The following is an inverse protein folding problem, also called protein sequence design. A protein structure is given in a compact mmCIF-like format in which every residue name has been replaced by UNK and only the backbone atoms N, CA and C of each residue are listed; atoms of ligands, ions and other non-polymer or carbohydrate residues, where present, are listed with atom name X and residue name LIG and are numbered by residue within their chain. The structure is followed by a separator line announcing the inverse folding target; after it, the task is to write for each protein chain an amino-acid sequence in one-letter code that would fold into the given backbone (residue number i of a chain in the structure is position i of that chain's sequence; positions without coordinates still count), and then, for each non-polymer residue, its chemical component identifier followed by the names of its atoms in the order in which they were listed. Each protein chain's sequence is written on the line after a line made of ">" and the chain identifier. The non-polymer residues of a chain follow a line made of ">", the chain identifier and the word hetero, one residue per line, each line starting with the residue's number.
data_IF_021325559602
#
_entry.id   IF_021325559602
#
_cell.length_a   1.000
_cell.length_b   1.000
_cell.length_c   1.000
_cell.angle_alpha   90.00
_cell.angle_beta   90.00
_cell.angle_gamma   90.00
#
_symmetry.space_group_name_H-M   'P 1'
#
loop_
_entity.id
_entity.type
_entity.pdbx_description
1 polymer ?
#
# COMPACT_ATOMS: atom_id res chain seq x y z
N UNK A 1 1.86 -24.57 4.82
CA UNK A 1 0.90 -25.26 3.53
C UNK A 1 1.34 -25.11 2.36
N UNK A 2 0.80 -23.48 2.03
CA UNK A 2 1.46 -23.28 0.57
C UNK A 2 2.99 -23.72 0.03
N UNK A 3 3.86 -23.40 0.48
CA UNK A 3 5.22 -23.61 -0.02
C UNK A 3 5.61 -24.80 0.01
N UNK A 4 4.74 -26.17 0.91
CA UNK A 4 4.80 -27.17 0.97
C UNK A 4 4.43 -28.01 -0.28
N UNK A 5 3.31 -27.74 -0.22
CA UNK A 5 2.61 -27.82 -1.62
C UNK A 5 3.28 -27.33 -3.36
N UNK A 6 3.59 -26.50 -3.12
CA UNK A 6 4.54 -26.36 -4.45
C UNK A 6 5.90 -27.19 -4.57
N UNK A 7 6.22 -27.49 -3.41
CA UNK A 7 7.41 -28.78 -3.47
C UNK A 7 6.58 -30.22 -3.27
N UNK A 8 5.74 -30.58 -3.77
CA UNK A 8 5.20 -31.24 -4.09
C UNK A 8 4.55 -32.48 -2.86
N UNK A 9 4.53 -31.76 -1.90
CA UNK A 9 4.47 -32.30 -0.44
C UNK A 9 2.45 -32.76 -0.47
N UNK A 10 2.31 -33.94 0.36
CA UNK A 10 1.05 -33.62 0.42
C UNK A 10 -0.15 -34.13 1.71
N UNK A 11 0.82 -34.10 2.71
CA UNK A 11 0.84 -34.17 4.17
C UNK A 11 1.77 -33.28 5.06
N UNK A 12 0.98 -32.77 5.69
CA UNK A 12 2.36 -32.09 6.78
C UNK A 12 2.22 -33.11 8.57
N UNK A 13 2.78 -33.42 9.20
CA UNK A 13 2.62 -34.13 10.28
C UNK A 13 3.22 -33.31 11.16
N UNK A 14 2.73 -33.09 12.66
CA UNK A 14 3.52 -32.44 13.61
C UNK A 14 2.75 -33.18 14.98
N UNK A 15 3.69 -32.67 16.00
CA UNK A 15 3.63 -33.43 17.48
C UNK A 15 3.28 -32.27 18.25
N UNK A 16 2.64 -32.33 19.49
CA UNK A 16 2.34 -31.60 20.56
C UNK A 16 1.50 -32.24 21.50
N UNK A 17 1.85 -31.38 23.09
CA UNK A 17 1.23 -32.29 24.09
C UNK A 17 -0.30 -31.73 23.55
N UNK A 18 -1.29 -32.88 24.06
CA UNK A 18 -2.43 -32.77 23.73
C UNK A 18 -3.44 -31.73 24.64
N UNK A 19 -2.54 -31.24 25.71
CA UNK A 19 -3.48 -29.62 26.11
C UNK A 19 -2.88 -28.85 25.88
N UNK A 20 -2.21 -28.37 24.50
CA UNK A 20 -1.32 -27.62 24.11
C UNK A 20 -2.77 -27.03 23.25
N UNK A 21 -3.77 -26.33 23.86
CA UNK A 21 -5.51 -25.78 23.47
C UNK A 21 -4.68 -24.93 22.34
N UNK A 22 -3.57 -23.80 22.35
CA UNK A 22 -3.20 -23.34 21.55
C UNK A 22 -3.03 -23.30 19.95
N UNK A 23 -1.81 -24.27 20.27
CA UNK A 23 -1.68 -25.32 18.80
C UNK A 23 -2.70 -25.93 18.34
N UNK A 24 -3.67 -26.56 19.51
CA UNK A 24 -4.51 -27.68 18.44
C UNK A 24 -5.31 -26.01 18.17
N UNK A 25 -6.09 -24.77 18.40
CA UNK A 25 -6.78 -23.88 17.47
C UNK A 25 -5.69 -23.56 16.22
N UNK A 26 -4.53 -23.75 16.27
CA UNK A 26 -3.51 -23.27 15.16
C UNK A 26 -3.93 -24.66 13.98
N UNK A 27 -3.68 -25.60 14.57
CA UNK A 27 -4.22 -26.30 13.55
C UNK A 27 -5.87 -26.19 13.09
N UNK A 28 -6.28 -26.40 13.92
CA UNK A 28 -7.91 -26.52 13.79
C UNK A 28 -7.82 -24.64 12.49
N UNK A 29 -7.87 -23.86 13.09
CA UNK A 29 -7.55 -22.59 12.07
C UNK A 29 -6.90 -22.95 10.76
N UNK A 30 -6.62 -23.77 10.48
CA UNK A 30 -5.23 -24.33 9.40
C UNK A 30 -6.28 -24.17 7.82
N UNK A 31 -7.99 -25.12 8.29
CA UNK A 31 -8.79 -25.23 7.46
C UNK A 31 -8.71 -26.08 6.68
N UNK A 32 -7.41 -26.96 7.44
CA UNK A 32 -6.99 -28.21 5.77
C UNK A 32 -7.81 -29.41 6.81
N UNK A 33 -7.92 -30.69 6.15
CA UNK A 33 -8.37 -31.87 6.71
C UNK A 33 -7.81 -32.33 7.52
N UNK A 34 -7.73 -32.55 8.81
CA UNK A 34 -6.97 -33.20 10.32
C UNK A 34 -7.87 -34.52 10.55
N UNK A 35 -6.34 -35.39 10.71
CA UNK A 35 -6.67 -36.39 11.50
C UNK A 35 -5.44 -35.98 12.98
N UNK A 36 -6.19 -36.75 14.02
CA UNK A 36 -5.80 -36.67 15.41
C UNK A 36 -5.46 -37.63 16.03
N UNK A 37 -4.07 -38.15 16.73
CA UNK A 37 -4.16 -39.28 17.53
C UNK A 37 -3.31 -38.91 18.29
N UNK A 38 -3.89 -39.74 19.54
CA UNK A 38 -3.50 -39.11 21.20
C UNK A 38 -2.83 -40.85 21.66
N UNK A 39 -1.91 -40.41 22.42
CA UNK A 39 -1.09 -41.88 22.97
C UNK A 39 0.03 -40.62 23.72
N UNK A 40 -0.13 -41.28 24.66
CA UNK A 40 0.62 -40.94 26.03
C UNK A 40 0.98 -39.47 26.71
N UNK A 41 -0.34 -38.97 26.22
CA UNK A 41 -0.01 -37.78 26.43
C UNK A 41 0.30 -36.14 25.09
N UNK A 42 0.94 -37.00 24.06
CA UNK A 42 0.90 -36.28 23.09
C UNK A 42 -0.12 -36.48 22.14
N UNK A 43 -0.08 -35.43 21.36
CA UNK A 43 -0.93 -35.56 19.86
C UNK A 43 -0.53 -35.20 18.61
N UNK A 44 -0.67 -35.75 17.79
CA UNK A 44 0.07 -36.59 16.60
C UNK A 44 -1.08 -35.82 15.53
N UNK A 45 -0.73 -34.96 14.75
CA UNK A 45 -1.40 -34.28 13.45
C UNK A 45 -0.97 -34.45 12.20
N UNK A 46 -1.61 -35.09 11.96
CA UNK A 46 -1.69 -35.33 10.34
C UNK A 46 -2.81 -34.08 9.72
N UNK A 47 -2.05 -33.35 8.52
CA UNK A 47 -2.87 -32.28 8.17
C UNK A 47 -2.70 -32.87 6.45
N UNK A 48 -3.91 -32.78 5.76
CA UNK A 48 -3.79 -33.41 4.68
C UNK A 48 -3.30 -32.08 4.02
N UNK A 49 -2.84 -31.62 2.92
CA UNK A 49 -2.49 -30.87 1.82
C UNK A 49 -3.34 -30.60 0.48
N UNK A 50 -3.76 -31.47 0.27
CA UNK A 50 -5.19 -31.69 -0.84
C UNK A 50 -5.88 -30.75 -0.43
N UNK A 51 -6.43 -29.57 -1.88
CA UNK A 51 -7.45 -28.70 -1.63
C UNK A 51 -8.48 -28.95 -1.51
N UNK A 52 -9.17 -28.44 -0.46
CA UNK A 52 -10.86 -29.00 -0.51
C UNK A 52 -11.37 -27.28 -0.24
N UNK A 53 -12.82 -27.43 -0.58
CA UNK A 53 -13.41 -26.18 -0.67
C UNK A 53 -13.44 -25.11 0.36
N UNK A 54 -13.43 -26.01 1.64
CA UNK A 54 -13.67 -25.25 2.65
C UNK A 54 -11.44 -24.50 3.02
N UNK A 55 -10.90 -25.06 2.58
CA UNK A 55 -9.55 -24.90 2.57
C UNK A 55 -8.73 -23.77 1.61
N UNK A 56 -9.63 -24.15 0.41
CA UNK A 56 -9.44 -23.04 -0.52
C UNK A 56 -10.21 -21.40 -0.10
N UNK A 57 -11.15 -21.60 0.38
CA UNK A 57 -12.21 -20.52 0.64
C UNK A 57 -11.60 -19.51 1.74
N UNK A 58 -11.37 -20.42 3.22
CA UNK A 58 -10.38 -20.11 4.27
C UNK A 58 -8.89 -19.72 4.09
N UNK A 59 -8.34 -19.58 2.99
CA UNK A 59 -7.05 -19.39 2.90
C UNK A 59 -7.15 -17.96 1.90
N UNK A 60 -8.46 -18.11 0.67
CA UNK A 60 -8.41 -16.74 0.04
C UNK A 60 -9.35 -15.75 1.12
N UNK A 61 -9.92 -16.04 1.83
CA UNK A 61 -10.18 -14.85 3.20
C UNK A 61 -9.57 -14.27 3.86
N UNK A 62 -8.29 -15.21 4.05
CA UNK A 62 -7.01 -14.43 4.97
C UNK A 62 -6.20 -13.76 4.00
N UNK A 63 -6.09 -14.11 3.13
CA UNK A 63 -5.00 -13.47 2.35
C UNK A 63 -6.31 -12.06 1.83
N UNK A 64 -7.05 -12.30 1.66
CA UNK A 64 -8.26 -10.65 1.49
C UNK A 64 -7.82 -10.25 2.48
N UNK A 65 -8.39 -10.47 3.99
CA UNK A 65 -7.93 -9.64 5.12
C UNK A 65 -6.28 -9.37 5.23
N UNK A 66 -5.64 -9.80 5.23
CA UNK A 66 -3.78 -9.44 5.24
C UNK A 66 -3.59 -8.02 4.09
N UNK A 67 -4.45 -8.20 3.04
CA UNK A 67 -4.32 -7.71 1.70
C UNK A 67 -4.77 -5.74 2.13
N UNK A 68 -6.12 -6.59 2.65
CA UNK A 68 -6.88 -5.48 3.01
C UNK A 68 -6.32 -4.32 4.03
N UNK A 69 -5.18 -5.12 5.16
CA UNK A 69 -5.10 -4.59 6.58
C UNK A 69 -3.92 -3.76 5.66
N UNK A 70 -3.15 -4.67 5.14
CA UNK A 70 -1.64 -3.81 4.38
C UNK A 70 -2.02 -2.66 3.53
N UNK A 71 -3.28 -2.38 2.98
CA UNK A 71 -3.38 -0.97 1.53
C UNK A 71 -4.06 0.11 2.83
N UNK A 72 -4.53 -0.01 4.06
CA UNK A 72 -5.28 0.93 4.84
C UNK A 72 -4.48 2.15 5.19
N UNK A 73 -3.12 2.15 5.55
CA UNK A 73 -2.05 2.97 5.34
C UNK A 73 -2.26 4.27 4.17
N UNK A 74 -2.38 3.41 2.89
CA UNK A 74 -2.15 4.19 2.09
C UNK A 74 -4.08 5.04 1.28
N UNK A 75 -4.65 4.29 2.16
CA UNK A 75 -6.14 5.10 1.87
C UNK A 75 -6.84 5.94 3.29
N UNK A 76 -6.17 5.31 4.65
CA UNK A 76 -6.70 5.77 6.21
C UNK A 76 -5.27 6.11 6.54
N UNK A 77 -4.73 7.15 5.81
CA UNK A 77 -3.27 7.61 6.44
C UNK A 77 -4.02 8.63 8.11
N UNK A 78 -3.30 8.59 9.33
CA UNK A 78 -3.44 9.78 10.12
C UNK A 78 -2.51 10.76 9.57
N UNK A 79 -1.43 10.40 9.21
CA UNK A 79 -0.73 11.68 8.82
C UNK A 79 0.18 11.43 7.31
N UNK A 80 0.52 12.30 6.51
CA UNK A 80 0.76 12.32 5.40
C UNK A 80 2.36 12.96 5.58
N UNK A 81 3.53 12.36 4.95
CA UNK A 81 4.63 12.99 4.18
C UNK A 81 4.54 13.19 2.78
N UNK A 82 5.12 14.66 2.27
CA UNK A 82 5.34 14.81 0.93
C UNK A 82 7.08 15.06 0.64
N UNK A 83 7.65 14.10 0.19
CA UNK A 83 8.98 13.98 0.19
C UNK A 83 9.30 15.04 -1.44
N UNK A 84 10.12 15.58 -0.99
CA UNK A 84 10.51 16.20 -2.38
C UNK A 84 9.51 17.74 -2.99
N UNK A 85 9.27 18.44 -1.42
CA UNK A 85 8.16 19.50 -1.72
C UNK A 85 8.94 20.51 -2.12
N UNK A 86 8.24 21.59 -3.10
CA UNK A 86 9.00 22.78 -3.81
C UNK A 86 8.34 23.58 -3.34
N UNK A 87 9.37 24.85 -3.44
CA UNK A 87 8.38 25.92 -3.75
C UNK A 87 8.08 26.51 -4.92
N UNK A 88 8.62 25.85 -6.23
CA UNK A 88 7.68 26.42 -7.23
C UNK A 88 6.15 25.40 -7.68
N UNK A 89 5.26 26.74 -7.85
CA UNK A 89 3.99 26.39 -7.83
C UNK A 89 3.67 25.44 -9.20
N UNK A 90 4.56 24.86 -9.58
CA UNK A 90 4.55 24.21 -11.27
C UNK A 90 4.57 23.18 -10.91
N UNK A 91 5.91 22.85 -9.82
CA UNK A 91 6.29 21.50 -9.46
C UNK A 91 5.44 20.53 -8.96
N UNK A 92 5.53 19.00 -8.94
CA UNK A 92 4.54 17.74 -8.95
C UNK A 92 4.67 18.45 -7.33
N UNK A 93 5.97 18.27 -6.27
CA UNK A 93 5.81 18.62 -4.87
C UNK A 93 5.37 19.57 -4.44
N UNK A 94 4.75 20.52 -4.98
CA UNK A 94 4.20 21.87 -4.40
C UNK A 94 2.83 21.49 -4.57
N UNK A 95 2.23 21.16 -5.46
CA UNK A 95 0.99 20.11 -6.17
C UNK A 95 0.15 19.54 -5.18
N UNK A 96 0.97 18.84 -4.53
CA UNK A 96 0.79 17.54 -3.87
C UNK A 96 0.56 18.31 -2.57
N UNK A 97 1.03 18.88 -2.08
CA UNK A 97 1.10 19.72 -1.04
C UNK A 97 -0.10 20.47 -1.18
N UNK A 98 -0.18 21.18 -2.08
CA UNK A 98 -1.55 21.82 -2.09
C UNK A 98 -2.58 21.07 -1.96
N UNK A 99 -2.79 20.02 -2.83
CA UNK A 99 -3.74 19.36 -3.15
C UNK A 99 -4.17 18.79 -1.55
N UNK A 100 -3.36 17.91 -1.09
CA UNK A 100 -3.78 17.27 0.45
C UNK A 100 -4.14 18.56 1.29
N UNK A 101 -3.63 20.00 1.49
CA UNK A 101 -4.03 21.22 2.05
C UNK A 101 -5.37 21.71 1.73
N UNK A 102 -5.78 21.95 0.23
CA UNK A 102 -6.66 22.58 -0.14
C UNK A 102 -7.79 21.99 -0.06
N UNK A 103 -8.12 20.29 -0.11
CA UNK A 103 -9.37 19.69 0.03
C UNK A 103 -9.14 19.43 1.07
N UNK A 104 -8.52 19.65 2.51
CA UNK A 104 -9.40 19.55 3.75
C UNK A 104 -9.18 17.89 3.88
N UNK A 105 -7.92 17.53 4.06
CA UNK A 105 -7.47 16.44 4.62
C UNK A 105 -7.33 16.31 5.90
N UNK A 106 -8.27 15.45 6.74
CA UNK A 106 -8.21 15.43 7.97
C UNK A 106 -7.09 14.72 8.88
N UNK A 107 -6.00 14.26 8.50
CA UNK A 107 -4.82 13.72 9.31
C UNK A 107 -3.95 15.01 8.53
N UNK A 108 -2.80 15.13 9.73
CA UNK A 108 -1.70 15.79 9.70
C UNK A 108 -0.82 15.46 8.17
N UNK A 109 -0.63 16.43 7.47
CA UNK A 109 0.43 16.67 6.67
C UNK A 109 1.58 17.97 6.58
N UNK A 110 2.91 17.02 6.42
CA UNK A 110 3.87 17.04 6.68
C UNK A 110 5.09 17.66 5.53
N UNK A 111 5.41 19.01 4.76
CA UNK A 111 6.41 19.01 3.59
C UNK A 111 7.86 18.62 4.01
N UNK A 112 8.53 17.76 3.37
CA UNK A 112 9.90 17.44 3.75
C UNK A 112 10.52 17.84 2.46
N UNK A 113 11.38 19.66 2.65
CA UNK A 113 12.30 20.02 2.09
C UNK A 113 14.22 20.27 3.07
N UNK A 114 14.98 19.68 2.78
CA UNK A 114 16.00 20.38 3.19
C UNK A 114 16.79 21.84 2.93
N UNK A 115 15.88 22.61 2.05
CA UNK A 115 16.65 23.47 1.67
C UNK A 115 15.39 24.90 1.75
N UNK A 116 14.39 24.80 2.63
CA UNK A 116 13.30 25.47 2.60
C UNK A 116 13.07 25.66 4.06
N UNK A 117 12.38 26.75 4.58
CA UNK A 117 11.83 27.00 5.61
C UNK A 117 10.31 26.56 5.41
N UNK A 118 9.81 27.09 4.56
CA UNK A 118 8.17 27.05 4.80
C UNK A 118 7.88 27.08 2.94
N UNK A 119 6.75 26.11 2.69
CA UNK A 119 6.36 25.96 1.32
C UNK A 119 4.93 26.04 1.70
N UNK A 120 4.42 26.57 0.50
CA UNK A 120 2.72 26.88 0.64
C UNK A 120 2.19 27.17 1.92
N UNK A 121 2.58 28.18 2.93
CA UNK A 121 2.60 28.31 4.28
C UNK A 121 2.49 27.33 5.01
N UNK A 122 3.00 25.82 4.86
CA UNK A 122 3.30 24.77 5.79
C UNK A 122 4.56 25.11 5.92
N UNK A 123 4.66 24.88 7.36
CA UNK A 123 6.39 24.61 8.03
C UNK A 123 6.79 23.43 7.02
N UNK A 124 8.46 23.29 6.81
CA UNK A 124 9.10 22.33 6.75
C UNK A 124 9.93 21.34 7.54
N UNK A 125 9.79 20.02 7.12
CA UNK A 125 11.31 19.38 8.14
C UNK A 125 12.07 19.28 7.24
N UNK A 126 13.48 18.91 7.58
CA UNK A 126 14.84 18.75 6.64
C UNK A 126 14.64 17.04 6.15
N UNK A 127 14.01 16.13 7.06
CA UNK A 127 14.29 14.71 6.79
C UNK A 127 13.06 14.49 7.94
N UNK A 128 12.40 12.85 7.03
CA UNK A 128 11.38 12.84 8.15
C UNK A 128 12.09 11.96 9.66
N UNK A 129 13.12 11.72 9.89
CA UNK A 129 13.74 11.73 11.26
C UNK A 129 13.25 13.36 12.02
N UNK A 130 12.99 14.63 11.30
CA UNK A 130 13.29 15.56 11.84
C UNK A 130 11.69 16.19 12.25
N UNK A 131 10.96 14.72 12.11
CA UNK A 131 9.23 14.92 12.13
C UNK A 131 8.87 14.65 13.65
N UNK A 132 7.70 15.71 14.37
CA UNK A 132 7.18 15.60 15.60
C UNK A 132 6.42 14.23 15.91
N UNK A 133 6.43 13.32 14.86
CA UNK A 133 5.53 12.12 15.30
C UNK A 133 5.72 11.30 14.01
N UNK A 134 5.43 10.09 14.04
CA UNK A 134 5.37 9.01 13.00
C UNK A 134 4.38 9.16 11.89
N UNK A 135 4.50 8.95 10.53
CA UNK A 135 3.56 9.56 9.34
C UNK A 135 3.71 7.82 8.63
N UNK A 136 2.46 7.60 8.34
CA UNK A 136 1.83 6.40 7.79
C UNK A 136 1.95 6.47 6.29
N UNK A 137 2.25 7.24 5.41
CA UNK A 137 1.67 7.35 4.07
C UNK A 137 3.16 7.98 3.68
N UNK A 138 3.95 7.86 3.19
CA UNK A 138 4.69 8.81 2.17
C UNK A 138 4.56 9.48 0.99
N UNK A 139 4.41 10.18 0.31
CA UNK A 139 4.27 10.62 -0.69
C UNK A 139 5.65 11.08 -1.70
N UNK A 140 6.24 10.11 -2.87
CA UNK A 140 8.18 11.03 -2.89
C UNK A 140 7.85 11.49 -4.34
N UNK A 141 8.39 12.67 -4.60
CA UNK A 141 8.49 13.11 -6.08
C UNK A 141 9.43 13.97 -6.04
N UNK A 142 11.26 13.22 -5.70
CA UNK A 142 12.74 13.56 -5.36
C UNK A 142 12.93 12.92 -6.61
N UNK A 143 13.84 13.42 -7.68
CA UNK A 143 14.72 12.72 -8.59
C UNK A 143 15.10 11.53 -8.24
N UNK A 144 15.19 10.29 -9.55
CA UNK A 144 14.47 8.95 -9.38
C UNK A 144 15.92 8.16 -8.34
N UNK A 145 17.04 9.04 -8.93
CA UNK A 145 18.26 8.53 -7.99
C UNK A 145 18.01 8.61 -6.58
N UNK A 146 17.50 9.67 -5.76
CA UNK A 146 17.22 9.57 -4.50
C UNK A 146 15.91 8.79 -3.96
N UNK A 147 15.43 8.22 -4.82
CA UNK A 147 14.47 7.26 -4.27
C UNK A 147 14.46 5.88 -3.35
N UNK A 148 15.89 5.62 -4.11
CA UNK A 148 16.15 4.18 -2.84
C UNK A 148 16.58 4.20 -1.41
N UNK A 149 17.19 6.00 -1.31
CA UNK A 149 17.81 6.15 -0.35
C UNK A 149 16.31 6.88 1.16
N UNK A 150 15.45 7.16 0.29
CA UNK A 150 14.48 7.82 0.84
C UNK A 150 13.55 6.48 1.19
N UNK A 151 13.47 5.73 0.63
CA UNK A 151 12.81 4.54 0.91
C UNK A 151 13.20 3.80 2.31
N UNK A 152 14.92 3.90 2.61
CA UNK A 152 15.70 3.84 3.52
C UNK A 152 15.07 4.49 4.76
N UNK A 153 15.22 5.79 4.77
CA UNK A 153 14.56 6.71 5.46
C UNK A 153 13.15 6.52 5.94
N UNK A 154 11.96 6.02 5.22
CA UNK A 154 10.44 5.87 5.35
C UNK A 154 10.60 4.53 6.44
N UNK A 155 11.65 3.38 6.12
CA UNK A 155 11.37 2.25 6.61
C UNK A 155 11.53 2.42 8.06
N UNK A 156 12.98 3.31 8.49
CA UNK A 156 13.40 3.24 9.53
C UNK A 156 12.72 4.25 10.29
N UNK A 157 11.63 5.28 9.83
CA UNK A 157 10.78 6.17 10.77
C UNK A 157 9.53 5.75 10.66
N UNK A 158 9.35 4.48 10.46
CA UNK A 158 7.81 3.48 10.50
C UNK A 158 6.88 4.00 9.72
N UNK A 159 7.13 4.65 8.39
CA UNK A 159 6.04 4.99 7.46
C UNK A 159 5.97 3.39 7.03
N UNK A 160 4.87 3.11 6.74
CA UNK A 160 3.98 1.80 6.29
C UNK A 160 3.50 1.73 4.29
N UNK A 161 3.53 3.22 4.17
CA UNK A 161 2.94 2.94 2.78
C UNK A 161 3.59 4.25 1.78
N UNK A 162 3.66 3.82 0.47
CA UNK A 162 4.77 4.57 -0.26
C UNK A 162 3.65 5.07 -1.21
N UNK A 163 3.36 6.12 -2.22
CA UNK A 163 3.42 6.74 -3.22
C UNK A 163 4.15 7.04 -3.54
N UNK A 164 4.30 5.91 -4.86
CA UNK A 164 6.03 6.58 -6.05
C UNK A 164 5.40 7.93 -7.23
N UNK A 165 5.19 8.86 -6.63
CA UNK A 165 5.19 9.49 -8.11
C UNK A 165 6.62 9.85 -9.31
N UNK A 166 7.62 9.24 -8.70
CA UNK A 166 8.44 9.54 -9.41
C UNK A 166 9.22 8.74 -10.54
N UNK A 167 9.63 9.17 -12.00
CA UNK A 167 9.71 8.83 -13.16
C UNK A 167 10.96 8.16 -13.25
N UNK A 168 11.08 7.83 -14.07
CA UNK A 168 12.37 7.18 -14.08
C UNK A 168 12.78 5.75 -14.75
N UNK A 169 11.68 4.82 -14.08
CA UNK A 169 11.59 3.53 -14.04
C UNK A 169 11.59 2.57 -15.68
N UNK A 170 11.07 1.50 -15.11
CA UNK A 170 10.59 0.30 -16.01
C UNK A 170 10.20 0.90 -17.72
N UNK A 171 9.36 1.87 -17.40
CA UNK A 171 9.21 2.61 -18.36
C UNK A 171 10.23 3.60 -19.19
N UNK A 172 11.44 4.01 -19.12
CA UNK A 172 12.31 4.12 -19.40
C UNK A 172 13.74 3.10 -20.33
N UNK A 173 12.98 1.47 -19.76
CA UNK A 173 14.04 0.56 -20.60
C UNK A 173 14.27 -0.42 -19.89
N UNK A 174 15.44 -1.32 -19.64
CA UNK A 174 16.07 -2.10 -19.12
C UNK A 174 16.64 -1.53 -18.09
N UNK A 175 17.58 -0.25 -17.99
CA UNK A 175 18.20 0.14 -16.88
C UNK A 175 17.05 0.44 -15.88
N UNK A 176 16.36 1.31 -16.18
CA UNK A 176 15.10 1.71 -14.95
C UNK A 176 14.11 0.35 -14.77
N UNK A 177 14.45 -0.62 -15.69
CA UNK A 177 13.64 -1.64 -14.70
C UNK A 177 14.13 -2.57 -13.77
N UNK A 178 15.86 -2.25 -14.10
CA UNK A 178 16.45 -3.12 -12.81
C UNK A 178 16.63 -1.99 -11.53
N UNK A 179 16.19 -0.59 -12.11
CA UNK A 179 16.31 -0.15 -10.88
C UNK A 179 15.17 0.07 -9.85
N UNK A 180 14.01 -0.66 -11.15
CA UNK A 180 12.40 -0.48 -10.18
C UNK A 180 12.35 -2.12 -9.81
N UNK A 181 13.05 -3.08 -10.22
CA UNK A 181 13.17 -4.31 -9.52
C UNK A 181 13.93 -4.27 -8.17
N UNK A 182 15.27 -3.51 -8.13
CA UNK A 182 15.59 -3.18 -6.82
C UNK A 182 14.83 -2.52 -6.01
N UNK A 183 13.72 -1.63 -6.31
CA UNK A 183 13.06 -0.91 -5.74
C UNK A 183 12.03 -1.70 -5.01
N UNK A 184 11.57 -2.34 -5.62
CA UNK A 184 10.55 -3.31 -5.25
C UNK A 184 11.04 -4.20 -4.28
N UNK A 185 12.46 -5.28 -4.28
CA UNK A 185 13.14 -5.80 -3.83
C UNK A 185 13.40 -5.25 -2.29
N UNK A 186 13.65 -3.71 -2.34
CA UNK A 186 13.64 -3.20 -0.77
C UNK A 186 12.44 -2.42 -0.32
N UNK A 187 11.84 -2.30 -1.12
CA UNK A 187 9.67 -2.12 -0.61
C UNK A 187 9.72 -2.86 0.40
N UNK A 188 9.36 -4.48 -0.25
CA UNK A 188 9.03 -6.33 0.30
C UNK A 188 10.03 -6.61 1.34
N UNK A 189 11.34 -6.16 1.43
CA UNK A 189 12.15 -6.32 2.62
C UNK A 189 11.77 -5.66 3.70
N UNK A 190 11.22 -4.63 3.72
CA UNK A 190 10.98 -3.77 4.55
C UNK A 190 9.49 -3.52 5.12
N UNK A 191 8.87 -4.82 4.61
CA UNK A 191 7.16 -4.59 5.19
C UNK A 191 6.83 -3.50 4.34
N UNK A 192 6.76 -2.85 3.85
CA UNK A 192 6.45 -1.68 3.25
C UNK A 192 5.43 -2.63 1.80
N UNK A 193 4.31 -1.07 1.77
CA UNK A 193 3.34 -1.31 0.50
C UNK A 193 3.51 0.05 -0.73
N UNK A 194 3.37 -0.33 -1.81
CA UNK A 194 4.06 0.82 -2.65
C UNK A 194 2.91 0.93 -3.69
N UNK A 195 2.20 2.48 -4.10
CA UNK A 195 1.54 2.52 -5.25
C UNK A 195 2.91 3.18 -6.43
N UNK A 196 2.73 2.96 -7.40
CA UNK A 196 3.90 3.08 -8.58
C UNK A 196 5.02 2.78 -8.75
N UNK A 197 6.29 2.95 -8.95
CA UNK A 197 6.50 4.09 -9.33
C UNK A 197 5.83 4.66 -10.40
N UNK A 198 6.46 6.12 -11.23
CA UNK A 198 6.10 6.85 -12.29
C UNK A 198 4.33 6.89 -11.84
N UNK A 199 3.72 7.07 -11.15
CA UNK A 199 2.04 7.26 -10.92
C UNK A 199 1.53 8.58 -10.94
N UNK A 200 0.12 9.02 -11.00
CA UNK A 200 -0.66 10.25 -11.05
C UNK A 200 -0.57 10.30 -9.50
N UNK A 201 -0.74 9.36 -8.59
CA UNK A 201 -0.74 9.12 -6.88
C UNK A 201 -2.52 8.85 -6.72
N UNK A 202 -2.81 9.03 -5.65
CA UNK A 202 -4.23 7.90 -4.78
C UNK A 202 -5.05 9.24 -4.05
N UNK A 203 -6.28 8.93 -4.45
CA UNK A 203 -7.34 9.76 -3.67
C UNK A 203 -8.87 8.64 -2.66
N UNK A 204 -9.28 9.16 -1.93
CA UNK A 204 -10.09 9.27 -1.00
C UNK A 204 -10.88 10.13 -0.74
N UNK A 205 -12.12 9.80 -1.31
CA UNK A 205 -13.10 11.11 -1.25
C UNK A 205 -13.98 10.64 0.27
N UNK A 206 -13.87 9.81 1.14
CA UNK A 206 -14.87 9.55 2.39
C UNK A 206 -14.45 11.29 3.35
N UNK A 207 -15.48 11.69 3.92
CA UNK A 207 -15.44 12.50 4.16
C UNK A 207 -14.81 12.63 5.90
N UNK A 208 -14.54 11.20 6.23
CA UNK A 208 -13.79 11.07 7.48
C UNK A 208 -12.27 11.44 7.20
N UNK A 209 -11.64 10.92 5.81
CA UNK A 209 -10.49 11.29 5.47
C UNK A 209 -10.07 12.23 4.64
N UNK A 210 -10.87 12.53 3.44
CA UNK A 210 -10.00 13.29 2.40
C UNK A 210 -9.07 13.57 1.78
N UNK A 211 -8.53 12.38 1.51
CA UNK A 211 -7.40 12.29 0.71
C UNK A 211 -7.45 12.72 -0.57
N UNK A 212 -6.27 13.45 -0.90
CA UNK A 212 -6.06 14.26 -2.39
C UNK A 212 -4.44 13.62 -2.19
N UNK A 213 -4.03 12.94 -2.24
CA UNK A 213 -2.39 12.50 -2.64
C UNK A 213 -1.97 12.16 -4.38
N UNK A 214 -2.83 13.17 -4.90
CA UNK A 214 -2.34 13.36 -6.42
C UNK A 214 -2.24 14.83 -6.65
N UNK A 215 -1.35 15.27 -8.31
CA UNK A 215 -1.24 16.33 -8.25
C UNK A 215 -2.41 17.17 -9.30
N UNK A 216 -3.40 16.57 -9.56
CA UNK A 216 -5.04 16.82 -10.24
C UNK A 216 -5.48 18.40 -9.43
N UNK A 217 -6.03 19.37 -10.04
CA UNK A 217 -7.13 20.23 -9.22
C UNK A 217 -8.45 20.03 -9.03
N UNK A 218 -8.82 18.88 -9.55
CA UNK A 218 -9.72 18.59 -9.41
C UNK A 218 -9.64 17.39 -8.16
N UNK A 219 -10.69 17.26 -7.06
CA UNK A 219 -11.19 16.59 -6.53
C UNK A 219 -13.19 16.01 -6.24
N UNK A 220 -13.18 14.85 -6.72
CA UNK A 220 -14.83 14.59 -7.27
C UNK A 220 -14.95 14.53 -5.79
N UNK A 221 -16.53 14.54 -6.08
CA UNK A 221 -17.50 14.07 -5.04
C UNK A 221 -17.31 12.68 -4.59
N UNK A 222 -17.83 12.94 -3.65
CA UNK A 222 -18.01 11.97 -2.59
C UNK A 222 -19.28 10.79 -3.34
N UNK A 223 -18.67 9.22 -3.02
CA UNK A 223 -19.55 8.40 -3.96
C UNK A 223 -19.02 6.85 -4.14
N UNK A 224 -19.75 5.79 -4.36
CA UNK A 224 -19.34 4.75 -3.99
C UNK A 224 -18.44 3.58 -5.36
N UNK A 225 -18.21 4.79 -6.32
CA UNK A 225 -17.15 3.79 -7.11
C UNK A 225 -15.58 4.03 -7.20
N UNK A 226 -15.09 3.15 -6.86
CA UNK A 226 -14.28 2.69 -6.79
C UNK A 226 -13.54 2.96 -8.50
N UNK A 227 -11.92 3.57 -8.89
CA UNK A 227 -11.34 3.55 -9.95
C UNK A 227 -9.85 3.12 -9.66
N UNK A 228 -9.19 2.21 -10.40
CA UNK A 228 -7.96 2.13 -11.14
C UNK A 228 -7.63 2.83 -12.16
N UNK A 229 -6.35 3.64 -12.92
CA UNK A 229 -5.75 3.96 -13.83
C UNK A 229 -4.24 3.38 -14.12
N UNK A 230 -3.69 2.73 -14.77
CA UNK A 230 -2.61 2.70 -15.29
C UNK A 230 -1.61 4.18 -16.14
N UNK A 231 -2.80 4.96 -16.66
CA UNK A 231 -2.41 6.03 -17.52
C UNK A 231 -2.77 7.39 -16.67
N UNK A 232 -2.04 8.13 -16.15
CA UNK A 232 -1.97 9.26 -15.56
C UNK A 232 -2.84 10.03 -16.09
N UNK A 233 -2.29 10.34 -17.65
CA UNK A 233 -3.75 11.37 -18.37
C UNK A 233 -4.78 10.70 -18.58
N UNK A 234 -4.97 9.67 -18.60
CA UNK A 234 -6.63 9.28 -18.47
C UNK A 234 -7.07 8.90 -17.18
N UNK A 235 -6.36 9.31 -16.15
CA UNK A 235 -6.80 9.09 -14.57
C UNK A 235 -7.17 10.60 -14.42
N UNK A 236 -6.45 11.70 -15.26
CA UNK A 236 -6.36 13.10 -14.82
C UNK A 236 -8.01 13.14 -15.97
N UNK A 237 -8.41 12.71 -16.94
CA UNK A 237 -9.28 12.98 -17.69
C UNK A 237 -10.70 12.51 -17.28
N UNK A 238 -10.45 11.32 -16.52
CA UNK A 238 -11.46 10.69 -15.89
C UNK A 238 -12.32 11.67 -14.53
N UNK A 239 -11.03 12.24 -13.24
CA UNK A 239 -11.19 12.97 -12.75
C UNK A 239 -11.59 14.01 -12.72
N UNK A 240 -11.84 14.58 -14.21
CA UNK A 240 -12.34 15.84 -14.78
C UNK A 240 -13.98 15.48 -15.17
N UNK A 241 -13.84 14.27 -15.43
CA UNK A 241 -15.09 13.79 -16.42
C UNK A 241 -16.34 13.41 -14.92
N UNK A 242 -15.54 13.12 -13.83
CA UNK A 242 -16.83 12.47 -12.65
C UNK A 242 -16.98 13.86 -12.65
N UNK A 243 -16.44 14.57 -12.16
CA UNK A 243 -16.75 16.36 -11.55
C UNK A 243 -17.76 16.80 -12.44
N UNK A 244 -17.17 16.54 -13.98
CA UNK A 244 -18.52 17.42 -14.92
C UNK A 244 -20.04 16.74 -14.72
N UNK A 245 -20.02 15.71 -14.65
CA UNK A 245 -21.17 14.02 -14.70
C UNK A 245 -21.43 14.31 -13.27
N UNK A 246 -20.87 14.87 -12.25
CA UNK A 246 -21.24 14.65 -10.82
C UNK A 246 -21.53 13.31 -10.67
N UNK A 247 -20.25 12.42 -10.93
CA UNK A 247 -20.45 11.18 -10.66
C UNK A 247 -18.80 11.28 -9.38
N UNK A 248 -20.07 10.89 -7.88
CA UNK A 248 -19.01 10.20 -7.06
C UNK A 248 -18.28 9.22 -6.94
N UNK A 249 -16.65 9.46 -6.93
CA UNK A 249 -16.20 8.30 -5.99
C UNK A 249 -15.81 8.09 -4.77
N UNK A 250 -15.52 6.70 -4.75
CA UNK A 250 -14.90 6.78 -2.78
C UNK A 250 -13.48 6.84 -3.21
N UNK A 251 -12.76 6.28 -4.18
CA UNK A 251 -11.48 6.08 -3.92
C UNK A 251 -10.62 6.06 -5.55
N UNK A 252 -9.54 6.86 -5.74
CA UNK A 252 -8.71 6.48 -6.85
C UNK A 252 -7.70 6.45 -6.70
N UNK A 253 -6.91 5.45 -7.83
CA UNK A 253 -5.50 4.73 -7.75
C UNK A 253 -5.09 5.13 -9.06
N UNK A 254 -3.96 5.81 -9.20
CA UNK A 254 -3.04 5.74 -10.47
C UNK A 254 -1.94 5.05 -10.26
N UNK A 255 -2.18 3.86 -10.30
CA UNK A 255 -1.10 2.52 -10.43
C UNK A 255 0.37 2.33 -10.86
N UNK A 256 0.49 3.75 -12.46
CA UNK A 256 1.34 3.75 -12.71
C UNK A 256 2.36 2.50 -13.20
N UNK A 257 3.40 2.24 -13.15
CA UNK A 257 4.31 0.85 -13.63
C UNK A 257 3.72 -0.46 -12.81
N UNK A 258 3.05 -0.60 -11.68
CA UNK A 258 2.30 -1.30 -11.17
C UNK A 258 3.31 -2.02 -10.44
N UNK A 259 4.57 -1.49 -10.09
CA UNK A 259 5.51 -2.75 -9.44
C UNK A 259 5.08 -3.68 -8.34
N UNK A 260 4.22 -3.03 -6.96
CA UNK A 260 4.20 -3.79 -5.59
C UNK A 260 2.50 -3.96 -5.52
N UNK A 261 1.57 -2.54 -5.56
CA UNK A 261 0.48 -2.96 -5.79
C UNK A 261 -0.39 -3.20 -7.09
N UNK A 262 -1.18 -4.25 -6.91
CA UNK A 262 -2.04 -4.54 -8.08
C UNK A 262 -3.31 -4.67 -8.36
N UNK A 263 -4.34 -4.04 -9.58
CA UNK A 263 -5.63 -4.24 -9.37
C UNK A 263 -6.14 -5.21 -8.53
N UNK A 264 -6.03 -6.29 -8.45
CA UNK A 264 -6.13 -7.57 -7.64
C UNK A 264 -6.33 -7.43 -6.29
N UNK A 265 -5.24 -6.91 -5.93
CA UNK A 265 -4.96 -5.87 -4.02
C UNK A 265 -6.10 -4.92 -4.13
N UNK A 266 -6.08 -3.81 -5.13
CA UNK A 266 -7.16 -2.77 -5.09
C UNK A 266 -8.55 -3.43 -5.20
N UNK A 267 -9.12 -4.46 -5.62
CA UNK A 267 -10.11 -5.06 -6.09
C UNK A 267 -10.59 -5.87 -4.68
N UNK A 268 -9.68 -6.70 -4.18
CA UNK A 268 -9.81 -7.24 -2.71
C UNK A 268 -9.90 -6.64 -1.67
N UNK A 269 -9.32 -5.24 -1.79
CA UNK A 269 -9.20 -4.24 -0.74
C UNK A 269 -11.04 -3.25 -0.96
N UNK A 270 -11.51 -3.53 -2.27
CA UNK A 270 -13.21 -2.55 -2.28
C UNK A 270 -14.13 -3.49 -2.42
N UNK A 271 -14.24 -4.90 -1.87
CA UNK A 271 -14.97 -5.72 -1.55
C UNK A 271 -15.05 -5.71 -0.35
N UNK A 272 -14.88 -5.32 0.77
CA UNK A 272 -14.76 -4.86 2.04
C UNK A 272 -15.19 -3.61 2.25
#
# INVERSE_FOLDING_TARGET
>A
ALLARRHGFTRLWAITHADNVAMREVFASSGLPMEEHVEGGDMEVELSLTPTDHSVHQSEWRERVATTASLRPLFHPQAVAVIGASRDPQSIGYRLLDALSSNGFHGRCYAINPHAATIAGMQTYPSLRSLPEPVDLAVIAVPKDAVLSVVDDCAATGVRALVVITAGFAEVGVDGRRLQDHLLEKVRQQGLRMVGPNCFGILNTDPAVRLNATFASTFPLAGSIAMSSQSGALGLALLAASERLQIGLSTFVSVGNKADVSVNDLLQYWEN
#
